data_IF_316847793659
#
_entry.id   IF_316847793659
#
_cell.length_a   1.000
_cell.length_b   1.000
_cell.length_c   1.000
_cell.angle_alpha   90.00
_cell.angle_beta   90.00
_cell.angle_gamma   90.00
#
_symmetry.space_group_name_H-M   'P 1'
#
loop_
_entity.id
_entity.type
_entity.pdbx_description
1 polymer ?
#
# COMPACT_ATOMS: atom_id res chain seq x y z
N UNK A 1 2.88 11.26 26.16
CA UNK A 1 3.25 12.84 25.79
C UNK A 1 4.33 12.63 24.95
N UNK A 2 5.31 11.30 25.65
CA UNK A 2 6.53 11.26 24.84
C UNK A 2 6.65 10.51 23.20
N UNK A 3 5.76 9.45 22.99
CA UNK A 3 5.51 8.91 21.83
C UNK A 3 5.68 9.53 21.10
N UNK A 4 4.44 11.15 20.86
CA UNK A 4 3.85 11.68 20.33
C UNK A 4 5.66 12.47 19.93
N UNK A 5 6.16 12.78 20.74
CA UNK A 5 7.37 13.54 19.89
C UNK A 5 8.19 12.68 19.38
N UNK A 6 8.47 11.71 19.84
CA UNK A 6 9.15 10.53 19.10
C UNK A 6 8.47 10.29 17.44
N UNK A 7 7.53 9.96 17.15
CA UNK A 7 7.32 9.89 16.27
C UNK A 7 7.17 11.14 15.35
N UNK A 8 6.96 12.80 15.69
CA UNK A 8 7.41 13.81 15.11
C UNK A 8 8.91 13.97 15.13
N UNK A 9 9.72 13.46 15.74
CA UNK A 9 11.02 13.62 15.57
C UNK A 9 11.61 12.49 14.56
N UNK A 10 11.02 11.42 14.68
CA UNK A 10 11.11 10.09 13.47
C UNK A 10 10.60 11.22 11.68
N UNK A 11 9.42 11.04 12.22
CA UNK A 11 8.70 12.02 10.72
C UNK A 11 9.48 12.94 10.03
N UNK A 12 9.85 14.05 11.04
CA UNK A 12 11.02 14.90 10.64
C UNK A 12 11.92 14.74 10.00
N UNK A 13 12.81 13.74 10.53
CA UNK A 13 14.02 12.93 10.08
C UNK A 13 13.68 12.38 8.70
N UNK A 14 12.67 11.29 8.29
CA UNK A 14 12.68 10.75 7.26
C UNK A 14 12.35 11.88 6.30
N UNK A 15 11.65 12.91 6.41
CA UNK A 15 11.72 14.07 6.01
C UNK A 15 12.84 14.69 4.61
N UNK A 16 13.93 14.31 5.32
CA UNK A 16 14.87 14.59 4.82
C UNK A 16 15.53 13.36 3.67
N UNK A 17 15.19 12.22 3.60
CA UNK A 17 15.40 10.83 3.37
C UNK A 17 14.45 10.62 1.78
N UNK A 18 13.13 11.27 2.12
CA UNK A 18 11.93 10.98 1.27
C UNK A 18 11.60 11.52 -0.15
N UNK A 19 11.46 11.00 -1.01
CA UNK A 19 11.28 11.82 -2.39
C UNK A 19 10.16 12.65 -1.87
N UNK A 20 9.33 12.54 -1.49
CA UNK A 20 8.25 14.20 -0.89
C UNK A 20 7.62 13.71 -0.06
N UNK A 21 7.29 14.51 1.36
CA UNK A 21 6.70 14.33 2.21
C UNK A 21 6.23 15.92 2.72
N UNK A 22 4.78 15.37 2.42
CA UNK A 22 3.41 16.75 2.58
C UNK A 22 3.58 17.29 3.91
N UNK A 23 2.68 18.29 4.63
CA UNK A 23 2.74 19.10 5.41
C UNK A 23 1.90 18.15 6.28
N UNK A 24 1.78 18.26 7.48
CA UNK A 24 1.05 17.24 8.84
C UNK A 24 0.79 16.09 8.64
N UNK A 25 1.79 15.87 7.40
CA UNK A 25 2.30 14.14 7.65
C UNK A 25 2.48 13.20 8.65
N UNK A 26 2.66 12.32 9.12
CA UNK A 26 3.10 11.62 10.31
C UNK A 26 3.40 9.88 9.50
N UNK A 27 4.33 9.54 9.66
CA UNK A 27 5.06 7.93 10.05
C UNK A 27 5.07 7.94 11.34
N UNK A 28 4.72 6.89 12.15
CA UNK A 28 5.00 6.62 13.47
C UNK A 28 6.25 5.92 13.71
N UNK A 29 6.92 5.74 14.86
CA UNK A 29 8.03 5.08 14.75
C UNK A 29 7.84 3.55 15.31
N UNK A 30 7.69 2.63 15.18
CA UNK A 30 9.08 2.49 14.55
C UNK A 30 8.08 2.06 12.96
N UNK A 31 9.08 2.56 11.57
CA UNK A 31 8.48 2.27 10.24
C UNK A 31 10.20 1.70 9.50
N UNK A 32 9.76 0.75 8.53
CA UNK A 32 10.58 0.31 7.67
C UNK A 32 10.84 0.99 6.07
N UNK A 33 11.60 1.52 5.71
CA UNK A 33 11.52 2.72 4.52
C UNK A 33 12.51 1.91 4.02
N UNK A 34 12.46 0.94 2.25
CA UNK A 34 13.58 0.82 1.61
C UNK A 34 13.19 2.28 0.30
N UNK A 35 14.87 2.43 0.21
CA UNK A 35 14.80 2.95 -0.93
C UNK A 35 13.86 4.60 -0.76
N UNK A 36 13.55 5.23 0.31
CA UNK A 36 12.84 6.33 0.58
C UNK A 36 12.80 7.59 -0.45
N UNK A 37 13.58 7.67 -1.22
CA UNK A 37 13.40 8.46 -2.46
C UNK A 37 12.70 8.52 -3.38
N UNK A 38 12.53 7.21 -3.29
CA UNK A 38 11.23 6.79 -4.76
C UNK A 38 10.06 6.43 -4.40
N UNK A 39 10.07 6.83 -2.42
CA UNK A 39 8.37 7.08 -1.63
C UNK A 39 7.95 8.38 -2.01
N UNK A 40 6.92 8.83 -1.88
CA UNK A 40 5.91 10.35 -2.51
C UNK A 40 5.12 9.75 -1.21
N UNK A 41 4.63 10.90 -0.29
CA UNK A 41 3.85 10.67 0.40
C UNK A 41 2.90 12.65 0.31
N UNK A 42 1.79 12.07 0.75
CA UNK A 42 0.71 13.55 0.23
C UNK A 42 0.72 14.09 1.65
N UNK A 43 -0.07 15.43 1.53
CA UNK A 43 -0.18 16.16 2.79
C UNK A 43 -1.73 15.38 3.72
N UNK A 44 -1.03 15.42 4.95
CA UNK A 44 -2.03 15.21 6.24
C UNK A 44 -2.27 13.37 6.17
N UNK A 45 -1.31 12.96 5.96
CA UNK A 45 -0.71 11.43 5.67
C UNK A 45 -0.51 10.79 6.83
N UNK A 46 -0.88 9.73 7.35
CA UNK A 46 -0.89 8.90 8.59
C UNK A 46 -0.48 7.59 8.43
N UNK A 47 0.77 7.18 8.59
CA UNK A 47 1.64 5.67 8.72
C UNK A 47 1.51 5.39 9.77
N UNK A 48 1.37 4.01 10.49
CA UNK A 48 0.91 3.73 12.04
C UNK A 48 2.42 3.06 11.95
N UNK A 49 2.95 2.62 13.06
CA UNK A 49 4.29 1.97 12.88
C UNK A 49 3.63 0.46 12.63
N UNK A 50 5.17 -0.06 12.53
CA UNK A 50 5.87 -1.07 11.82
C UNK A 50 5.04 -1.24 10.68
N UNK A 51 4.64 -0.56 10.26
CA UNK A 51 4.61 -0.67 8.68
C UNK A 51 5.88 -1.15 7.59
N UNK A 52 5.88 -1.18 6.71
CA UNK A 52 7.06 -1.59 5.96
C UNK A 52 6.90 -1.29 4.34
N UNK A 53 7.17 -0.23 3.81
CA UNK A 53 7.41 0.23 2.72
C UNK A 53 8.34 -0.49 1.93
N UNK A 54 8.62 -1.38 1.33
CA UNK A 54 9.38 -2.02 0.46
C UNK A 54 9.39 -1.68 -1.18
N UNK A 55 10.34 -0.70 -1.45
CA UNK A 55 10.44 -0.27 -2.86
C UNK A 55 11.51 -0.59 -3.36
N UNK A 56 11.50 -0.52 -4.46
CA UNK A 56 12.58 -0.82 -5.72
C UNK A 56 13.18 0.25 -6.36
N UNK A 57 14.23 1.32 -5.75
CA UNK A 57 14.60 2.53 -6.38
C UNK A 57 16.30 2.19 -6.69
N UNK A 58 16.49 0.40 -6.93
CA UNK A 58 17.59 0.42 -7.40
C UNK A 58 18.13 1.27 -9.29
N UNK A 59 17.36 1.40 -9.59
CA UNK A 59 17.76 1.41 -11.32
C UNK A 59 17.51 2.93 -11.50
N UNK A 60 16.32 3.82 -10.94
CA UNK A 60 16.30 4.87 -10.80
C UNK A 60 15.10 5.35 -9.53
N UNK A 61 15.81 7.16 -9.85
CA UNK A 61 14.26 7.75 -8.45
C UNK A 61 13.48 8.29 -9.06
N UNK A 62 12.80 7.21 -10.23
CA UNK A 62 11.26 7.34 -10.07
C UNK A 62 10.18 7.22 -8.79
N UNK A 63 9.10 7.78 -8.88
CA UNK A 63 8.23 7.12 -7.95
C UNK A 63 7.75 6.20 -7.68
N UNK A 64 8.20 4.90 -6.68
CA UNK A 64 7.34 3.74 -6.90
C UNK A 64 6.29 3.70 -5.76
N UNK A 65 6.31 4.22 -4.75
CA UNK A 65 4.93 4.50 -4.06
C UNK A 65 4.57 5.78 -3.97
N UNK A 66 3.26 6.20 -4.27
CA UNK A 66 2.77 7.31 -4.13
C UNK A 66 1.30 7.09 -3.05
N UNK A 67 1.53 8.22 -1.98
CA UNK A 67 0.34 8.02 -0.62
C UNK A 67 -0.28 9.18 -1.22
N UNK A 68 -1.51 9.74 -1.36
CA UNK A 68 -2.26 10.95 -1.66
C UNK A 68 -2.93 11.24 -0.02
N UNK A 69 -3.17 12.53 -0.66
CA UNK A 69 -3.30 13.37 0.85
C UNK A 69 -4.59 12.79 1.22
N UNK A 70 -4.66 13.04 3.19
CA UNK A 70 -5.28 12.59 3.81
C UNK A 70 -5.66 10.38 3.99
N UNK A 71 -5.14 10.62 3.84
CA UNK A 71 -4.38 8.95 3.53
C UNK A 71 -4.25 8.63 4.85
N UNK A 72 -4.53 7.16 5.16
CA UNK A 72 -4.27 6.57 6.47
C UNK A 72 -3.80 5.09 5.87
N UNK A 73 -2.77 4.74 6.60
CA UNK A 73 -1.97 3.29 6.55
C UNK A 73 -2.03 3.10 8.12
N UNK A 74 -2.34 1.86 8.00
CA UNK A 74 -2.34 1.26 9.64
C UNK A 74 -1.45 0.11 10.15
N UNK A 75 -0.77 -0.50 10.89
CA UNK A 75 -0.06 -1.32 11.40
C UNK A 75 0.04 -2.58 10.99
N UNK A 76 1.55 -2.99 10.80
CA UNK A 76 2.00 -3.90 10.30
C UNK A 76 1.73 -4.32 8.82
N UNK A 77 1.03 -2.83 8.21
CA UNK A 77 1.26 -2.48 6.67
C UNK A 77 2.09 -2.80 5.87
N UNK A 78 2.55 -3.91 5.01
CA UNK A 78 3.60 -4.10 4.11
C UNK A 78 3.06 -3.84 2.81
N UNK A 79 3.55 -3.22 2.23
CA UNK A 79 3.81 -2.35 0.54
C UNK A 79 4.84 -2.99 -0.38
N UNK A 80 4.45 -3.49 -1.67
CA UNK A 80 6.00 -3.78 -2.11
C UNK A 80 5.48 -3.08 -3.55
N UNK A 81 6.73 -1.97 -3.93
CA UNK A 81 6.36 -1.34 -5.21
C UNK A 81 7.69 -1.42 -5.74
N UNK A 82 8.01 -2.21 -6.61
CA UNK A 82 8.73 -2.54 -7.91
C UNK A 82 8.53 -1.50 -9.07
N UNK A 83 7.33 -1.22 -9.40
CA UNK A 83 6.79 -0.42 -10.47
C UNK A 83 6.00 0.88 -10.18
N UNK A 84 5.26 1.09 -9.44
CA UNK A 84 4.67 1.65 -9.26
C UNK A 84 3.17 1.18 -8.16
N UNK A 85 3.21 1.68 -7.19
CA UNK A 85 2.17 1.46 -5.92
C UNK A 85 1.05 2.79 -5.95
N UNK A 86 -0.47 2.83 -6.10
CA UNK A 86 -0.61 4.76 -5.79
C UNK A 86 -1.25 4.37 -5.46
N UNK A 87 -1.56 4.90 -3.82
CA UNK A 87 -3.02 5.60 -3.46
C UNK A 87 -3.35 6.84 -3.50
N UNK A 88 -4.53 7.14 -4.95
CA UNK A 88 -5.31 8.27 -4.31
C UNK A 88 -5.45 8.85 -3.12
N UNK A 89 -5.92 10.12 -2.91
CA UNK A 89 -6.11 10.90 -2.00
C UNK A 89 -7.62 9.95 -0.80
N UNK A 90 -7.60 10.16 0.08
CA UNK A 90 -8.28 9.25 1.65
C UNK A 90 -8.71 8.01 1.53
N UNK A 91 -7.46 7.10 0.64
CA UNK A 91 -7.59 5.96 0.87
C UNK A 91 -7.27 5.65 2.42
N UNK A 92 -8.21 4.45 2.88
CA UNK A 92 -7.85 3.91 4.26
C UNK A 92 -7.72 2.62 4.05
N UNK A 93 -6.40 2.43 4.35
CA UNK A 93 -5.73 1.22 4.55
C UNK A 93 -5.64 0.78 6.08
N UNK A 94 -6.49 -0.23 6.36
CA UNK A 94 -6.54 -1.27 7.53
C UNK A 94 -4.85 -1.64 8.04
N UNK A 95 -4.93 -2.27 9.55
CA UNK A 95 -4.18 -2.86 9.82
C UNK A 95 -3.69 -4.11 8.94
N UNK A 96 -2.73 -4.89 8.89
CA UNK A 96 -1.91 -6.48 8.49
C UNK A 96 -2.40 -6.68 7.02
N UNK A 97 -2.34 -5.07 6.23
CA UNK A 97 -2.51 -5.33 4.79
C UNK A 97 -1.76 -5.49 4.14
N UNK A 98 -1.57 -6.08 2.88
CA UNK A 98 -0.45 -6.37 2.29
C UNK A 98 -0.69 -6.25 0.44
N UNK A 99 0.34 -5.37 0.13
CA UNK A 99 -0.41 -4.84 -1.64
C UNK A 99 1.44 -4.95 -1.55
N UNK A 100 0.86 -5.50 -3.56
CA UNK A 100 2.12 -6.35 -4.29
C UNK A 100 2.06 -5.90 -5.48
N UNK A 101 2.57 -5.27 -6.31
CA UNK A 101 3.03 -5.02 -7.44
C UNK A 101 3.93 -5.92 -8.33
N UNK A 102 4.76 -7.14 -8.02
CA UNK A 102 5.46 -7.77 -7.96
C UNK A 102 4.80 -8.96 -7.37
N UNK A 103 5.46 -10.20 -8.14
CA UNK A 103 5.90 -11.58 -7.49
C UNK A 103 7.13 -12.18 -7.91
N UNK A 104 7.27 -13.34 -7.17
CA UNK A 104 8.25 -14.26 -8.06
C UNK A 104 8.04 -15.09 -8.96
N UNK A 105 9.17 -15.14 -10.08
CA UNK A 105 9.20 -16.39 -10.88
C UNK A 105 8.98 -17.59 -10.19
N UNK A 106 8.35 -18.46 -10.79
CA UNK A 106 7.55 -20.30 -10.15
C UNK A 106 7.71 -21.07 -11.63
N UNK A 107 7.99 -20.82 -12.41
CA UNK A 107 8.15 -21.40 -14.17
C UNK A 107 8.58 -22.17 -14.35
N UNK A 108 9.87 -22.09 -13.49
CA UNK A 108 10.89 -23.50 -14.05
C UNK A 108 11.13 -24.00 -12.86
N UNK A 109 10.74 -25.37 -13.06
CA UNK A 109 10.43 -26.80 -12.54
C UNK A 109 11.79 -26.77 -12.14
N UNK A 110 13.16 -26.68 -12.30
CA UNK A 110 14.14 -27.21 -12.27
C UNK A 110 15.33 -26.59 -11.40
N UNK A 111 14.70 -24.78 -11.37
CA UNK A 111 15.71 -23.51 -10.72
C UNK A 111 14.78 -23.47 -9.28
N UNK A 112 15.43 -23.43 -8.33
CA UNK A 112 14.55 -23.11 -6.96
C UNK A 112 14.18 -21.12 -7.31
N UNK A 113 13.09 -21.36 -7.05
CA UNK A 113 12.26 -20.54 -6.72
C UNK A 113 12.67 -18.84 -6.34
N UNK A 114 13.70 -18.90 -5.47
CA UNK A 114 14.75 -17.93 -5.16
C UNK A 114 15.75 -17.33 -6.01
N UNK A 115 16.23 -18.30 -7.04
CA UNK A 115 17.03 -17.81 -7.94
C UNK A 115 16.20 -17.42 -9.54
N UNK A 116 14.88 -17.57 -9.75
CA UNK A 116 14.24 -17.51 -10.57
C UNK A 116 14.40 -16.05 -10.68
N UNK A 117 14.48 -14.92 -9.92
CA UNK A 117 14.43 -13.87 -9.56
C UNK A 117 12.62 -13.22 -9.60
N UNK A 118 12.10 -12.04 -10.14
CA UNK A 118 10.79 -12.03 -9.97
C UNK A 118 9.94 -11.54 -11.51
N UNK A 119 8.89 -11.64 -11.53
CA UNK A 119 8.00 -11.62 -12.93
C UNK A 119 8.19 -9.76 -13.38
N UNK A 120 8.13 -9.20 -14.14
CA UNK A 120 7.45 -8.25 -14.74
C UNK A 120 6.49 -7.25 -13.46
N UNK A 121 6.56 -6.52 -12.82
CA UNK A 121 5.49 -6.20 -12.21
C UNK A 121 4.21 -5.25 -12.75
N UNK A 122 3.47 -4.74 -12.14
CA UNK A 122 2.40 -4.78 -12.72
C UNK A 122 1.84 -4.14 -11.77
N UNK A 123 1.41 -2.40 -12.19
CA UNK A 123 1.27 -1.25 -11.48
C UNK A 123 -0.67 -1.63 -10.55
N UNK A 124 -0.02 -1.24 -9.42
CA UNK A 124 -1.56 -1.56 -8.22
C UNK A 124 -1.91 0.00 -8.39
N UNK A 125 -3.33 0.64 -7.91
CA UNK A 125 -4.38 1.71 -7.93
C UNK A 125 -5.14 1.25 -7.08
N UNK A 126 -5.14 1.92 -5.99
CA UNK A 126 -6.08 2.09 -5.14
C UNK A 126 -7.07 3.45 -5.20
N UNK A 127 -8.03 3.48 -5.79
CA UNK A 127 -8.46 5.25 -6.17
C UNK A 127 -8.93 5.78 -5.04
N UNK A 128 -9.46 7.47 -4.93
CA UNK A 128 -10.06 7.96 -3.91
C UNK A 128 -11.11 7.64 -2.61
N UNK A 129 -10.99 7.27 -1.62
CA UNK A 129 -11.58 7.43 -0.85
C UNK A 129 -12.13 5.50 -0.44
N UNK A 130 -11.35 4.64 -1.51
CA UNK A 130 -11.36 3.14 -0.94
C UNK A 130 -11.16 2.83 0.27
N UNK A 131 -11.50 1.77 0.62
CA UNK A 131 -11.43 1.35 2.16
C UNK A 131 -10.99 -0.08 2.13
N UNK A 132 -9.58 -0.81 2.48
CA UNK A 132 -9.31 -1.51 2.60
C UNK A 132 -8.79 -2.76 3.74
N UNK A 133 -9.80 -3.61 3.90
CA UNK A 133 -10.31 -4.17 5.54
C UNK A 133 -8.56 -4.98 5.80
N UNK A 134 -9.02 -5.16 7.25
CA UNK A 134 -7.69 -6.03 7.98
C UNK A 134 -7.53 -6.92 7.07
N UNK A 135 -6.18 -7.13 7.30
CA UNK A 135 -5.42 -8.48 6.84
C UNK A 135 -5.38 -8.97 4.72
N UNK A 136 -6.27 -8.48 4.33
CA UNK A 136 -6.47 -7.98 3.15
C UNK A 136 -5.30 -8.11 2.15
N UNK A 137 -5.55 -8.60 0.92
CA UNK A 137 -4.36 -8.66 -0.20
C UNK A 137 -4.42 -8.30 -1.14
N UNK A 138 -3.74 -7.18 -2.02
CA UNK A 138 -4.12 -6.52 -3.07
C UNK A 138 -2.77 -7.47 -4.01
N UNK A 139 -3.46 -7.95 -5.47
CA UNK A 139 -2.39 -8.78 -6.04
C UNK A 139 -2.02 -7.53 -6.92
N UNK A 140 -1.16 -8.08 -7.91
CA UNK A 140 -0.33 -7.09 -8.91
C UNK A 140 -0.96 -6.66 -10.10
N UNK A 141 -1.39 -6.03 -10.76
CA UNK A 141 -2.07 -5.14 -11.54
C UNK A 141 -3.50 -5.02 -11.11
N UNK A 142 -3.77 -4.67 -9.96
CA UNK A 142 -5.47 -4.51 -9.68
C UNK A 142 -5.52 -3.17 -9.14
N UNK A 143 -6.79 -2.77 -9.80
CA UNK A 143 -6.53 -1.29 -9.53
C UNK A 143 -8.25 -1.08 -8.80
N UNK A 144 -8.47 -1.14 -7.32
CA UNK A 144 -9.25 -0.26 -6.21
C UNK A 144 -10.37 0.66 -7.09
N UNK A 145 -11.82 0.48 -7.33
CA UNK A 145 -12.20 1.71 -7.62
C UNK A 145 -12.65 2.44 -6.53
N UNK A 146 -13.28 3.86 -6.77
CA UNK A 146 -13.04 4.88 -5.89
C UNK A 146 -14.64 4.43 -5.03
N UNK A 147 -14.48 4.81 -3.48
CA UNK A 147 -15.18 4.64 -2.89
C UNK A 147 -15.32 3.34 -2.47
N UNK A 148 -14.75 1.96 -3.26
CA UNK A 148 -14.95 0.40 -2.87
C UNK A 148 -14.11 0.33 -1.74
N UNK A 149 -14.87 -0.67 -1.17
CA UNK A 149 -14.63 -2.16 -0.21
C UNK A 149 -13.72 -3.16 -0.31
N UNK A 150 -12.92 -3.26 0.47
CA UNK A 150 -12.26 -4.76 0.30
C UNK A 150 -12.29 -5.25 2.00
N UNK A 151 -13.54 -6.36 1.77
CA UNK A 151 -13.36 -6.52 3.17
C UNK A 151 -12.13 -7.28 3.76
N UNK A 152 -12.47 -7.28 4.90
CA UNK A 152 -11.30 -8.16 5.68
C UNK A 152 -10.65 -9.41 5.53
N UNK A 153 -9.26 -9.47 5.48
CA UNK A 153 -8.61 -10.94 4.72
C UNK A 153 -9.09 -11.39 3.26
N UNK A 154 -9.88 -10.52 2.60
CA UNK A 154 -9.98 -11.04 1.16
C UNK A 154 -8.90 -11.10 0.36
N UNK A 155 -8.34 -11.61 -0.55
CA UNK A 155 -7.55 -11.99 -1.76
C UNK A 155 -8.16 -11.27 -2.82
N UNK A 156 -7.27 -9.79 -3.04
CA UNK A 156 -8.15 -9.83 -4.30
C UNK A 156 -7.10 -9.72 -6.05
N UNK A 157 -7.27 -10.63 -6.81
CA UNK A 157 -7.07 -11.00 -7.69
C UNK A 157 -7.24 -9.96 -9.16
N UNK A 158 -8.36 -9.28 -9.07
CA UNK A 158 -8.88 -8.59 -10.46
C UNK A 158 -9.37 -7.52 -10.06
N UNK A 159 -9.57 -6.49 -10.96
CA UNK A 159 -10.04 -4.89 -10.02
C UNK A 159 -11.43 -4.81 -9.51
N UNK A 160 -11.67 -4.29 -8.87
CA UNK A 160 -13.02 -3.95 -8.26
C UNK A 160 -13.24 -2.64 -8.55
N UNK A 161 -14.52 -2.14 -9.63
CA UNK A 161 -15.48 -1.43 -9.83
C UNK A 161 -15.44 -0.60 -8.38
N UNK A 162 -16.01 1.06 -9.23
CA UNK A 162 -16.08 1.87 -8.10
C UNK A 162 -17.31 1.82 -7.08
N UNK A 163 -17.51 1.84 -6.00
CA UNK A 163 -18.62 1.83 -5.08
C UNK A 163 -18.99 0.09 -4.91
N UNK A 164 -18.36 -0.85 -5.04
CA UNK A 164 -18.56 -1.67 -5.31
C UNK A 164 -17.72 -2.50 -4.05
N UNK A 165 -18.17 -3.33 -3.47
CA UNK A 165 -17.37 -4.57 -2.19
C UNK A 165 -16.57 -5.70 -2.84
N UNK A 166 -15.09 -5.95 -2.34
CA UNK A 166 -14.88 -7.54 -2.92
C UNK A 166 -14.69 -7.95 -1.43
N UNK A 167 -14.99 -9.51 -1.43
CA UNK A 167 -14.52 -10.33 -0.39
C UNK A 167 -14.53 -11.66 -0.14
N UNK A 168 -13.86 -12.13 0.14
CA UNK A 168 -13.30 -13.94 0.19
C UNK A 168 -12.18 -13.66 -1.08
N UNK A 169 -11.63 -15.46 -0.72
CA UNK A 169 -10.44 -15.76 -1.42
C UNK A 169 -10.75 -16.87 -2.66
N UNK A 170 -10.31 -16.80 -3.77
CA UNK A 170 -10.20 -15.13 -4.37
C UNK A 170 -11.17 -14.13 -3.98
N UNK A 171 -11.27 -12.70 -3.97
CA UNK A 171 -12.03 -12.31 -3.34
C UNK A 171 -12.77 -12.13 -4.70
N UNK A 172 -14.74 -11.98 -4.58
CA UNK A 172 -15.56 -11.78 -5.87
C UNK A 172 -16.36 -10.50 -5.44
N UNK A 173 -16.46 -9.71 -6.39
CA UNK A 173 -17.28 -8.48 -6.43
C UNK A 173 -18.94 -8.60 -6.05
N UNK A 174 -19.30 -7.32 -5.38
CA UNK A 174 -20.65 -7.51 -4.60
C UNK A 174 -20.80 -5.62 -4.65
N UNK A 175 -22.50 -5.80 -5.40
CA UNK A 175 -22.93 -4.29 -4.92
C UNK A 175 -23.08 -3.90 -3.54
N UNK A 176 -23.02 -2.56 -3.17
CA UNK A 176 -22.76 -2.00 -2.25
C UNK A 176 -24.46 -1.67 -1.99
N UNK A 177 -24.88 -2.76 -1.08
CA UNK A 177 -26.20 -2.20 -1.08
C UNK A 177 -26.25 -0.95 0.45
N UNK A 178 -27.25 -0.08 -0.10
CA UNK A 178 -27.81 0.54 1.52
C UNK A 178 -28.46 -0.82 2.57
N UNK A 179 -27.92 -0.74 3.50
CA UNK A 179 -28.84 -1.29 4.86
C UNK A 179 -27.77 -2.46 4.69
N UNK A 180 -26.66 -2.76 4.70
CA UNK A 180 -25.50 -3.70 5.34
C UNK A 180 -24.44 -3.32 6.42
N UNK A 181 -25.98 -3.02 7.40
CA UNK A 181 -25.05 -2.65 8.81
C UNK A 181 -25.02 -3.71 9.88
#
# INVERSE_FOLDING_TARGET
>A
MLLKIIHRLYSWWLKLWLGRFGRKSTINFPATIDFPKVVHIGNKVWIREHAWLNCDGRFNNSPRLMVGDGSYIGRFVHINAYDSVVLEESVLVSDRVYITDVHHRYHESQTPIMEQGVMKPRPVRLKRGCWIGVGAVIMPGVTIGQNAIVAANAVVTRDLPDNMIARGVPARNYDKKAGDD
#
